data_IF_329678666726
#
_entry.id   IF_329678666726
#
_cell.length_a   1.000
_cell.length_b   1.000
_cell.length_c   1.000
_cell.angle_alpha   90.00
_cell.angle_beta   90.00
_cell.angle_gamma   90.00
#
_symmetry.space_group_name_H-M   'P 1'
#
loop_
_entity.id
_entity.type
_entity.pdbx_description
1 polymer ?
#
# COMPACT_ATOMS: atom_id res chain seq x y z
N UNK A 1 10.56 -0.78 19.64
CA UNK A 1 9.04 -0.75 19.56
C UNK A 1 8.75 -1.00 18.23
N UNK A 2 7.85 -1.82 18.15
CA UNK A 2 7.42 -2.22 16.70
C UNK A 2 6.54 -1.51 16.51
N UNK A 3 6.79 -0.65 15.24
CA UNK A 3 5.82 0.18 14.29
C UNK A 3 4.61 -0.79 13.86
N UNK A 4 3.46 -0.59 14.83
CA UNK A 4 2.47 -1.25 13.85
C UNK A 4 2.07 -0.24 12.65
N UNK A 5 2.44 -1.26 11.55
CA UNK A 5 2.01 -0.38 10.01
C UNK A 5 0.68 -0.01 9.84
N UNK A 6 0.56 1.12 9.35
CA UNK A 6 -0.57 2.07 9.08
C UNK A 6 -1.87 1.31 9.23
N UNK A 7 -1.71 -0.02 8.03
CA UNK A 7 -2.57 -0.96 7.58
C UNK A 7 -3.37 -1.65 8.58
N UNK A 8 -2.36 -2.03 9.68
CA UNK A 8 -2.63 -2.80 10.96
C UNK A 8 -3.61 -2.24 11.78
N UNK A 9 -3.29 -0.89 12.07
CA UNK A 9 -3.95 0.08 12.97
C UNK A 9 -5.64 0.44 11.86
N UNK A 10 -5.68 0.64 10.67
CA UNK A 10 -6.72 0.59 9.73
C UNK A 10 -7.49 -0.92 9.49
N UNK A 11 -6.95 -1.84 9.68
CA UNK A 11 -7.86 -3.07 9.98
C UNK A 11 -8.74 -2.81 11.56
N UNK A 12 -7.56 -2.95 12.58
CA UNK A 12 -8.16 -2.70 13.77
C UNK A 12 -9.33 -1.92 13.83
N UNK A 13 -8.99 -0.57 13.66
CA UNK A 13 -10.41 0.44 13.79
C UNK A 13 -11.53 -0.09 12.83
N UNK A 14 -11.48 -1.04 11.74
CA UNK A 14 -12.61 -0.81 10.55
C UNK A 14 -13.25 -2.21 11.44
N UNK A 15 -12.46 -3.09 11.96
CA UNK A 15 -13.35 -4.46 13.29
C UNK A 15 -13.78 -3.76 14.13
N UNK A 16 -12.92 -2.69 15.05
CA UNK A 16 -13.80 -1.62 15.91
C UNK A 16 -15.06 -1.04 15.38
N UNK A 17 -15.04 -0.38 14.45
CA UNK A 17 -16.48 0.12 13.60
C UNK A 17 -17.61 -1.25 13.58
N UNK A 18 -17.02 -1.96 12.93
CA UNK A 18 -18.18 -3.23 12.95
C UNK A 18 -18.71 -3.40 14.11
N UNK A 19 -17.99 -3.54 15.12
CA UNK A 19 -18.70 -3.47 16.33
C UNK A 19 -19.35 -3.12 16.97
N UNK A 20 -19.05 -1.90 16.66
CA UNK A 20 -19.95 -0.62 16.83
C UNK A 20 -21.49 -0.55 15.46
N UNK A 21 -21.19 -0.80 14.72
CA UNK A 21 -22.50 -0.74 13.95
C UNK A 21 -23.71 -1.71 14.32
N UNK A 22 -22.60 -3.04 14.54
CA UNK A 22 -24.09 -4.37 15.43
C UNK A 22 -24.55 -3.78 16.30
N UNK A 23 -23.55 -3.04 17.37
CA UNK A 23 -24.15 -2.56 18.77
C UNK A 23 -25.21 -1.75 18.53
N UNK A 24 -25.11 -0.38 17.91
CA UNK A 24 -26.11 0.62 17.56
C UNK A 24 -27.04 0.18 16.80
N UNK A 25 -27.32 -0.75 16.05
CA UNK A 25 -28.22 -1.34 14.87
C UNK A 25 -29.04 -2.20 16.40
N UNK A 26 -28.69 -2.77 17.39
CA UNK A 26 -29.29 -3.62 18.72
C UNK A 26 -29.87 -2.56 19.32
N UNK A 27 -29.11 -1.18 19.59
CA UNK A 27 -29.69 -0.15 20.34
C UNK A 27 -30.62 0.27 20.17
N UNK A 28 -31.02 0.49 18.58
CA UNK A 28 -31.98 1.37 17.78
C UNK A 28 -31.05 2.73 17.53
N UNK A 29 -30.21 2.89 17.75
CA UNK A 29 -29.29 4.53 18.20
C UNK A 29 -28.70 4.89 16.52
N UNK A 30 -29.71 5.30 15.59
CA UNK A 30 -29.77 5.63 14.33
C UNK A 30 -28.36 6.63 14.10
N UNK A 31 -27.98 7.83 15.08
CA UNK A 31 -27.09 8.27 15.04
C UNK A 31 -25.74 8.39 15.26
N UNK A 32 -25.24 6.96 16.12
CA UNK A 32 -24.50 6.20 16.24
C UNK A 32 -23.88 5.13 15.11
N UNK A 33 -24.83 4.98 14.44
CA UNK A 33 -24.67 3.53 13.26
C UNK A 33 -24.68 4.48 12.45
N UNK A 34 -25.01 6.12 11.97
CA UNK A 34 -24.80 6.44 10.79
C UNK A 34 -23.24 6.87 11.06
N UNK A 35 -22.49 7.26 12.19
CA UNK A 35 -21.59 7.88 12.52
C UNK A 35 -20.19 6.62 12.37
N UNK A 36 -20.39 4.97 12.81
CA UNK A 36 -19.92 4.33 12.72
C UNK A 36 -19.60 4.04 11.17
N UNK A 37 -20.81 3.86 10.27
CA UNK A 37 -20.62 3.63 9.03
C UNK A 37 -19.77 4.53 8.29
N UNK A 38 -19.92 5.59 8.26
CA UNK A 38 -19.33 6.83 7.88
C UNK A 38 -17.76 6.80 7.96
N UNK A 39 -17.68 6.36 9.35
CA UNK A 39 -16.07 6.34 9.85
C UNK A 39 -15.11 4.85 9.18
N UNK A 40 -16.46 3.65 9.24
CA UNK A 40 -16.12 2.56 8.34
C UNK A 40 -15.35 3.19 6.83
N UNK A 41 -16.63 3.74 6.29
CA UNK A 41 -16.24 4.05 4.62
C UNK A 41 -15.12 4.86 4.49
N UNK A 42 -14.92 5.88 5.10
CA UNK A 42 -13.68 6.40 5.02
C UNK A 42 -12.10 5.61 5.18
N UNK A 43 -12.63 4.93 6.60
CA UNK A 43 -11.13 3.95 6.06
C UNK A 43 -11.22 2.83 5.07
N UNK A 44 -12.53 2.67 5.04
CA UNK A 44 -12.15 1.51 3.58
C UNK A 44 -11.68 2.18 2.21
N UNK A 45 -12.50 3.70 2.24
CA UNK A 45 -11.52 4.30 1.33
C UNK A 45 -10.14 4.79 1.08
N UNK A 46 -9.96 5.26 2.83
CA UNK A 46 -8.20 5.26 2.38
C UNK A 46 -7.42 3.63 2.32
N UNK A 47 -8.12 2.55 2.57
CA UNK A 47 -7.14 1.21 2.60
C UNK A 47 -7.53 0.87 1.22
N UNK A 48 -8.46 1.25 0.11
CA UNK A 48 -8.42 0.79 -1.09
C UNK A 48 -7.61 2.16 -2.23
N UNK A 49 -7.46 2.99 -1.20
CA UNK A 49 -6.55 4.17 -2.01
C UNK A 49 -4.55 3.80 -1.35
N UNK A 50 -4.61 3.10 -0.55
CA UNK A 50 -3.30 2.25 -0.25
C UNK A 50 -2.78 0.97 -1.23
N UNK A 51 -4.10 0.64 -1.75
CA UNK A 51 -4.00 -0.27 -2.48
C UNK A 51 -4.04 0.00 -3.87
N UNK A 52 -4.84 0.28 -4.28
CA UNK A 52 -5.01 0.96 -5.41
C UNK A 52 -3.23 2.05 -6.41
N UNK A 53 -2.58 2.26 -5.39
CA UNK A 53 -1.72 3.50 -5.89
C UNK A 53 -0.28 2.73 -6.22
N UNK A 54 -0.57 0.95 -6.02
CA UNK A 54 0.11 0.40 -6.93
C UNK A 54 -0.26 0.39 -8.61
N UNK A 55 0.74 1.37 -8.95
CA UNK A 55 0.23 1.16 -10.87
C UNK A 55 0.98 -0.25 -11.08
N UNK A 56 0.58 -1.79 -11.81
CA UNK A 56 0.91 -2.47 -12.64
C UNK A 56 2.37 -1.95 -13.65
N UNK A 57 3.58 -1.91 -13.31
CA UNK A 57 4.92 -1.95 -14.37
C UNK A 57 5.05 -3.18 -15.21
N UNK A 58 4.72 -3.33 -16.77
CA UNK A 58 5.68 -3.85 -17.35
C UNK A 58 7.00 -4.14 -17.57
N UNK A 59 7.88 -4.99 -16.65
CA UNK A 59 9.66 -4.93 -16.73
C UNK A 59 9.20 -6.14 -17.81
N UNK A 60 10.94 -5.94 -18.85
CA UNK A 60 11.71 -6.28 -20.02
C UNK A 60 12.08 -7.89 -19.15
N UNK A 61 11.83 -8.76 -19.73
CA UNK A 61 11.94 -10.05 -19.16
C UNK A 61 13.43 -10.97 -18.64
N UNK A 62 14.38 -9.90 -19.12
CA UNK A 62 15.67 -9.59 -19.03
C UNK A 62 16.05 -9.42 -17.47
N UNK A 63 15.68 -8.08 -17.43
CA UNK A 63 15.91 -7.23 -16.61
C UNK A 63 14.75 -7.56 -15.21
N UNK A 64 13.39 -8.38 -15.18
CA UNK A 64 12.79 -9.05 -14.93
C UNK A 64 13.66 -10.13 -14.03
N UNK A 65 14.20 -11.06 -14.63
CA UNK A 65 15.40 -12.24 -14.50
C UNK A 65 16.27 -11.49 -13.39
N UNK A 66 16.91 -10.35 -13.67
CA UNK A 66 18.05 -9.74 -12.97
C UNK A 66 17.57 -9.49 -11.40
N UNK A 67 16.29 -8.66 -11.66
CA UNK A 67 15.63 -8.40 -10.14
C UNK A 67 15.56 -9.43 -9.17
N UNK A 68 14.80 -10.55 -9.76
CA UNK A 68 14.84 -11.91 -8.90
C UNK A 68 16.13 -12.36 -8.52
N UNK A 69 17.00 -12.54 -9.60
CA UNK A 69 18.57 -13.10 -8.97
C UNK A 69 19.14 -12.07 -7.96
N UNK A 70 19.07 -10.56 -8.01
CA UNK A 70 19.47 -9.99 -7.34
C UNK A 70 18.12 -9.84 -5.32
N UNK A 71 17.37 -10.44 -5.72
CA UNK A 71 16.71 -10.56 -4.62
C UNK A 71 17.03 -11.40 -3.57
N UNK A 72 17.18 -12.74 -4.85
CA UNK A 72 17.34 -13.96 -4.27
C UNK A 72 19.09 -13.68 -3.12
N UNK A 73 20.09 -13.23 -4.01
CA UNK A 73 21.15 -12.63 -3.65
C UNK A 73 21.15 -11.90 -2.22
N UNK A 74 20.29 -10.68 -2.13
CA UNK A 74 20.59 -9.44 -1.26
C UNK A 74 19.56 -10.34 -0.30
N UNK A 75 18.72 -10.69 -0.30
CA UNK A 75 17.65 -10.58 0.74
C UNK A 75 16.09 -9.61 0.46
N UNK A 76 16.86 -8.89 -0.02
CA UNK A 76 15.95 -7.37 -0.49
C UNK A 76 14.72 -8.01 -1.39
N UNK A 77 13.43 -7.53 -1.37
CA UNK A 77 12.49 -7.51 -1.47
C UNK A 77 12.26 -7.08 -2.94
N UNK A 78 12.16 -7.35 -4.37
CA UNK A 78 11.70 -7.31 -5.51
C UNK A 78 11.12 -6.00 -5.85
N UNK A 79 10.07 -5.37 -4.86
CA UNK A 79 9.23 -4.56 -5.08
C UNK A 79 10.35 -3.23 -4.79
N UNK A 80 11.43 -3.16 -3.57
CA UNK A 80 12.04 -2.40 -2.74
C UNK A 80 13.07 -2.26 -3.69
N UNK A 81 13.30 -3.10 -4.58
CA UNK A 81 14.54 -3.18 -5.59
C UNK A 81 14.19 -1.89 -7.00
N UNK A 82 12.33 -2.11 -7.36
CA UNK A 82 12.08 -1.59 -8.02
C UNK A 82 11.59 0.15 -8.27
N UNK A 83 11.45 -0.08 -6.70
CA UNK A 83 10.88 1.58 -6.24
C UNK A 83 11.97 2.54 -6.66
N UNK A 84 13.31 1.77 -5.46
CA UNK A 84 14.61 2.28 -5.08
C UNK A 84 15.17 2.54 -6.56
N UNK A 85 14.94 2.08 -7.95
CA UNK A 85 15.66 1.92 -9.18
C UNK A 85 14.90 3.43 -9.62
N UNK A 86 13.59 2.69 -9.86
CA UNK A 86 12.33 4.35 -10.23
C UNK A 86 12.57 5.58 -9.60
N UNK A 87 13.02 5.68 -7.88
CA UNK A 87 13.37 6.78 -7.44
C UNK A 87 14.54 7.18 -8.35
N UNK A 88 15.54 6.71 -8.11
CA UNK A 88 16.47 7.01 -8.58
C UNK A 88 16.62 8.11 -10.28
N UNK A 89 15.68 7.01 -10.97
CA UNK A 89 15.46 7.64 -12.14
C UNK A 89 14.95 8.76 -12.50
N UNK A 90 13.92 9.30 -11.41
CA UNK A 90 12.85 10.33 -11.18
C UNK A 90 13.71 11.29 -10.42
N UNK A 91 14.67 11.51 -9.82
CA UNK A 91 15.68 12.53 -9.61
C UNK A 91 16.62 12.63 -10.23
N UNK A 92 16.58 11.60 -11.61
CA UNK A 92 17.79 12.33 -12.97
C UNK A 92 19.32 11.95 -11.88
N UNK A 93 19.40 11.08 -11.00
CA UNK A 93 20.77 10.40 -10.62
C UNK A 93 21.49 9.40 -11.65
N UNK A 94 20.11 8.58 -12.54
CA UNK A 94 20.58 8.28 -13.89
C UNK A 94 19.74 8.77 -14.86
N UNK A 95 21.24 9.61 -15.96
CA UNK A 95 20.74 10.55 -16.52
C UNK A 95 21.87 9.03 -17.63
N UNK A 96 20.74 8.97 -18.55
CA UNK A 96 21.60 8.14 -20.01
C UNK A 96 22.51 9.27 -20.81
N UNK A 97 23.46 9.29 -20.53
CA UNK A 97 24.45 9.84 -21.58
C UNK A 97 24.47 9.64 -22.71
N UNK A 98 24.09 10.37 -23.34
CA UNK A 98 23.85 10.55 -24.71
C UNK A 98 24.65 9.66 -25.92
N UNK A 99 25.29 8.71 -25.20
CA UNK A 99 26.41 8.43 -26.16
C UNK A 99 26.66 7.28 -26.67
N UNK A 100 25.77 6.43 -26.62
CA UNK A 100 25.49 5.39 -26.95
C UNK A 100 24.70 4.85 -28.78
N UNK A 101 25.22 5.96 -29.38
CA UNK A 101 24.60 5.75 -30.43
C UNK A 101 26.23 5.60 -31.71
#
# INVERSE_FOLDING_TARGET
MTGLSSRVVLMISLLICGVGIVDALIGREWDLLVIFIMTALAQFLLLMRFIATRVPVTIRADLAQWVEDHSEHSGEPVEQIIDRSLAWYRQGLYRPTASDG
#
